data_IF_340575804365
#
_entry.id   IF_340575804365
#
_cell.length_a   1.000
_cell.length_b   1.000
_cell.length_c   1.000
_cell.angle_alpha   90.00
_cell.angle_beta   90.00
_cell.angle_gamma   90.00
#
_symmetry.space_group_name_H-M   'P 1'
#
loop_
_entity.id
_entity.type
_entity.pdbx_description
1 polymer ?
#
# COMPACT_ATOMS: atom_id res chain seq x y z
N UNK A 1 17.25 13.54 43.34
CA UNK A 1 17.40 11.99 42.41
C UNK A 1 16.29 12.25 41.32
N UNK A 2 16.88 12.19 39.88
CA UNK A 2 15.75 12.24 38.92
C UNK A 2 14.81 10.84 39.10
N UNK A 3 13.78 11.82 38.46
CA UNK A 3 12.51 11.17 37.53
C UNK A 3 13.09 10.16 36.62
N UNK A 4 12.88 8.82 37.30
CA UNK A 4 12.85 7.81 36.51
C UNK A 4 11.53 7.46 35.78
N UNK A 5 11.39 7.70 34.21
CA UNK A 5 10.12 7.75 33.57
C UNK A 5 10.15 6.63 33.39
N UNK A 6 8.80 6.20 34.31
CA UNK A 6 8.78 4.45 34.52
C UNK A 6 8.39 3.86 33.30
N UNK A 7 9.40 3.06 33.07
CA UNK A 7 9.37 2.36 31.37
C UNK A 7 8.24 2.04 31.13
N UNK A 8 7.63 1.70 29.95
CA UNK A 8 6.83 1.16 28.96
C UNK A 8 5.34 1.87 29.48
N UNK A 9 4.74 2.56 28.25
CA UNK A 9 3.48 2.10 27.98
C UNK A 9 3.33 1.22 28.03
N UNK A 10 2.65 0.27 28.63
CA UNK A 10 1.95 -0.97 28.59
C UNK A 10 1.30 -1.16 27.56
N UNK A 11 1.76 -2.21 26.61
CA UNK A 11 1.23 -2.60 25.42
C UNK A 11 -0.29 -2.39 25.51
N UNK A 12 -0.96 -1.73 24.36
CA UNK A 12 -2.27 -1.28 24.56
C UNK A 12 -3.55 -2.74 24.27
N UNK A 13 -2.70 -3.39 23.65
CA UNK A 13 -3.45 -4.71 23.22
C UNK A 13 -3.68 -5.72 24.56
N UNK A 14 -2.85 -5.65 25.49
CA UNK A 14 -3.36 -6.33 26.76
C UNK A 14 -4.18 -5.54 27.61
N UNK A 15 -4.59 -4.12 27.50
CA UNK A 15 -5.64 -3.60 28.12
C UNK A 15 -6.55 -3.87 27.52
N UNK A 16 -6.81 -3.49 25.84
CA UNK A 16 -8.00 -4.07 25.33
C UNK A 16 -8.43 -5.39 24.85
N UNK A 17 -7.64 -5.98 25.24
CA UNK A 17 -8.19 -7.99 25.30
C UNK A 17 -9.01 -7.66 26.80
N UNK A 18 -8.13 -7.36 28.09
CA UNK A 18 -9.20 -7.30 28.71
C UNK A 18 -10.16 -6.61 28.86
N UNK A 19 -10.67 -5.29 28.28
CA UNK A 19 -11.68 -4.64 27.69
C UNK A 19 -12.72 -5.63 27.37
N UNK A 20 -12.54 -6.05 26.11
CA UNK A 20 -13.19 -6.84 25.32
C UNK A 20 -13.93 -7.84 26.06
N UNK A 21 -12.92 -8.58 26.76
CA UNK A 21 -13.22 -9.85 28.27
C UNK A 21 -14.59 -8.97 28.72
N UNK A 22 -14.56 -8.18 29.10
CA UNK A 22 -15.46 -7.69 30.39
C UNK A 22 -16.51 -7.34 29.71
N UNK A 23 -16.65 -6.76 28.72
CA UNK A 23 -17.79 -6.44 27.73
C UNK A 23 -18.39 -7.63 26.91
N UNK A 24 -17.85 -8.96 27.00
CA UNK A 24 -18.33 -10.16 26.79
C UNK A 24 -19.03 -10.91 27.84
N UNK A 25 -18.71 -10.94 28.91
CA UNK A 25 -19.01 -11.03 30.56
C UNK A 25 -20.07 -10.25 30.63
N UNK A 26 -20.24 -8.98 30.36
CA UNK A 26 -21.51 -8.44 30.60
C UNK A 26 -22.41 -8.68 29.47
N UNK A 27 -22.44 -9.30 28.59
CA UNK A 27 -23.04 -9.50 27.36
C UNK A 27 -23.69 -8.21 26.36
N UNK A 28 -22.26 -7.52 26.73
CA UNK A 28 -22.47 -6.11 25.86
C UNK A 28 -21.69 -6.48 24.50
N UNK A 29 -21.43 -7.36 24.36
CA UNK A 29 -20.59 -7.76 23.15
C UNK A 29 -21.69 -8.04 21.74
N UNK A 30 -21.65 -7.37 20.82
CA UNK A 30 -22.94 -8.40 19.46
C UNK A 30 -21.56 -9.05 18.99
N UNK A 31 -22.39 -10.43 18.89
CA UNK A 31 -21.68 -11.45 18.32
C UNK A 31 -21.39 -11.04 16.55
N UNK A 32 -19.89 -11.99 16.57
CA UNK A 32 -19.68 -11.07 15.27
C UNK A 32 -20.72 -11.97 13.52
N UNK A 33 -20.84 -11.59 13.15
CA UNK A 33 -21.66 -11.93 11.50
C UNK A 33 -20.44 -12.37 10.84
N UNK A 34 -20.93 -14.16 10.98
CA UNK A 34 -20.01 -14.94 9.94
C UNK A 34 -20.95 -15.40 9.08
N UNK A 35 -20.61 -14.90 7.63
CA UNK A 35 -21.75 -15.96 6.12
C UNK A 35 -21.24 -16.85 6.44
N UNK A 36 -22.66 -17.97 6.14
CA UNK A 36 -21.76 -19.02 5.55
C UNK A 36 -22.01 -19.49 4.29
N UNK A 37 -21.53 -20.84 3.55
CA UNK A 37 -21.39 -21.42 2.66
C UNK A 37 -20.79 -19.84 1.43
N UNK A 38 -21.29 -19.38 0.09
CA UNK A 38 -20.95 -19.17 -0.75
C UNK A 38 -21.07 -17.61 -0.34
N UNK A 39 -21.15 -17.33 0.46
CA UNK A 39 -21.55 -15.43 0.98
C UNK A 39 -20.19 -15.39 1.50
N UNK A 40 -19.53 -16.47 2.60
CA UNK A 40 -18.24 -16.33 2.75
C UNK A 40 -17.31 -16.18 1.76
N UNK A 41 -17.43 -17.16 0.57
CA UNK A 41 -16.05 -17.36 -0.45
C UNK A 41 -16.40 -15.51 -0.83
N UNK A 42 -18.15 -15.07 -1.24
CA UNK A 42 -17.50 -13.66 -2.02
C UNK A 42 -16.94 -12.39 -1.28
N UNK A 43 -17.39 -12.85 0.03
CA UNK A 43 -16.99 -11.78 1.50
C UNK A 43 -15.51 -11.70 0.82
N UNK A 44 -14.52 -13.34 1.22
CA UNK A 44 -13.75 -13.01 1.55
C UNK A 44 -12.71 -12.24 -0.22
N UNK A 45 -13.09 -12.82 -1.24
CA UNK A 45 -12.76 -12.25 -2.75
C UNK A 45 -12.91 -10.87 -2.81
N UNK A 46 -14.16 -10.07 -2.42
CA UNK A 46 -14.24 -9.01 -2.29
C UNK A 46 -13.26 -8.18 -1.28
N UNK A 47 -12.96 -8.60 -0.45
CA UNK A 47 -12.03 -8.42 0.79
C UNK A 47 -10.47 -7.85 0.54
N UNK A 48 -9.91 -9.26 -0.79
CA UNK A 48 -8.69 -9.29 -1.16
C UNK A 48 -8.77 -8.56 -2.27
N UNK A 49 -9.93 -8.08 -3.36
CA UNK A 49 -9.82 -7.39 -4.39
C UNK A 49 -9.66 -5.77 -3.33
N UNK A 50 -10.05 -5.37 -2.29
CA UNK A 50 -9.96 -4.20 -1.59
C UNK A 50 -9.03 -3.73 -1.68
N UNK A 51 -7.90 -5.06 -0.49
CA UNK A 51 -7.49 -4.57 0.15
C UNK A 51 -5.79 -4.43 -1.18
N UNK A 52 -6.06 -5.44 -2.30
CA UNK A 52 -5.28 -5.18 -3.87
C UNK A 52 -5.58 -3.31 -3.78
N UNK A 53 -6.62 -2.80 -4.32
CA UNK A 53 -6.43 -1.58 -4.73
C UNK A 53 -5.99 -0.66 -3.42
N UNK A 54 -6.40 -0.79 -2.32
CA UNK A 54 -5.64 -0.01 -1.01
C UNK A 54 -4.08 0.33 -1.27
N UNK A 55 -3.71 -0.91 -1.32
CA UNK A 55 -1.74 -1.74 -1.75
C UNK A 55 -1.09 -0.57 -3.09
N UNK A 56 -2.43 -0.48 -4.45
CA UNK A 56 -1.78 -0.33 -5.31
C UNK A 56 -1.43 1.63 -5.38
N UNK A 57 -1.62 2.42 -4.45
CA UNK A 57 -0.79 3.36 -4.21
C UNK A 57 0.51 3.14 -3.97
N UNK A 58 0.88 2.42 -2.48
CA UNK A 58 2.13 1.92 -2.33
C UNK A 58 2.76 1.04 -3.08
N UNK A 59 2.88 0.65 -3.75
CA UNK A 59 3.28 -0.16 -5.11
C UNK A 59 3.80 0.88 -6.15
N UNK A 60 3.14 1.98 -6.13
CA UNK A 60 3.27 3.04 -7.09
C UNK A 60 4.61 3.74 -6.12
N UNK A 61 4.25 4.31 -5.69
CA UNK A 61 5.22 5.06 -4.19
C UNK A 61 6.70 4.12 -4.15
N UNK A 62 6.39 2.49 -4.54
CA UNK A 62 7.37 1.88 -3.94
C UNK A 62 8.62 1.93 -5.15
N UNK A 63 7.70 1.97 -6.05
CA UNK A 63 8.95 2.42 -7.47
C UNK A 63 8.98 3.16 -7.98
N UNK A 64 8.76 4.54 -7.87
CA UNK A 64 9.39 5.96 -7.81
C UNK A 64 10.59 5.55 -6.30
N UNK A 65 10.33 5.28 -5.50
CA UNK A 65 11.11 5.27 -4.54
C UNK A 65 12.22 4.45 -5.25
N UNK A 66 12.47 3.39 -5.63
CA UNK A 66 13.41 2.42 -6.39
C UNK A 66 13.99 2.98 -8.08
N UNK A 67 13.19 3.84 -8.56
CA UNK A 67 13.50 4.59 -9.64
C UNK A 67 14.63 6.07 -8.81
N UNK A 68 14.17 6.31 -7.54
CA UNK A 68 15.43 7.51 -7.36
C UNK A 68 16.57 6.99 -6.43
N UNK A 69 16.64 5.88 -5.69
CA UNK A 69 17.86 4.93 -5.67
C UNK A 69 18.46 4.73 -6.59
N UNK A 70 18.43 4.18 -7.56
CA UNK A 70 18.97 4.16 -9.25
C UNK A 70 19.39 5.75 -9.91
N UNK A 71 18.75 6.24 -9.14
CA UNK A 71 19.28 8.10 -9.59
C UNK A 71 18.56 7.99 -11.13
N UNK A 72 17.61 7.34 -11.17
CA UNK A 72 17.05 7.86 -12.33
C UNK A 72 15.60 8.86 -12.03
N UNK A 73 15.50 10.24 -12.31
CA UNK A 73 14.65 11.05 -12.45
C UNK A 73 13.47 10.96 -12.97
N UNK A 74 12.50 9.98 -13.56
CA UNK A 74 11.68 9.43 -14.26
C UNK A 74 10.33 10.60 -13.75
N UNK A 75 10.09 10.90 -12.61
CA UNK A 75 8.97 11.80 -11.80
C UNK A 75 9.10 12.98 -12.31
N UNK A 76 10.16 13.28 -12.80
CA UNK A 76 10.41 14.71 -12.94
C UNK A 76 10.22 15.19 -14.42
N UNK A 77 9.96 14.06 -15.38
CA UNK A 77 9.95 14.32 -16.75
C UNK A 77 8.21 13.70 -17.42
N UNK A 78 7.72 12.68 -16.16
CA UNK A 78 6.28 12.15 -16.55
C UNK A 78 5.48 12.18 -14.88
N UNK A 79 4.29 13.09 -15.43
CA UNK A 79 3.22 13.44 -14.09
C UNK A 79 2.39 11.67 -14.07
N UNK A 80 2.72 10.79 -14.94
CA UNK A 80 2.30 9.60 -14.09
C UNK A 80 3.20 8.49 -14.37
N UNK A 81 4.06 7.67 -13.75
CA UNK A 81 4.57 6.69 -13.42
C UNK A 81 4.42 5.13 -14.25
N UNK A 82 2.84 4.72 -13.68
CA UNK A 82 2.00 3.90 -13.64
C UNK A 82 1.20 4.09 -15.27
N UNK A 83 1.09 5.07 -15.85
CA UNK A 83 0.59 4.86 -17.06
C UNK A 83 1.01 4.03 -18.15
N UNK A 84 0.36 3.89 -19.25
CA UNK A 84 0.98 3.41 -20.50
C UNK A 84 2.49 3.86 -20.92
N UNK A 85 2.56 5.13 -21.05
CA UNK A 85 3.62 5.95 -21.32
C UNK A 85 5.03 5.41 -20.20
N UNK A 86 4.97 5.65 -19.03
CA UNK A 86 5.81 5.32 -17.85
C UNK A 86 5.82 4.12 -18.02
N UNK A 87 5.00 2.81 -18.12
CA UNK A 87 5.07 1.43 -17.78
C UNK A 87 6.42 1.43 -18.87
N UNK A 88 6.10 1.57 -20.55
CA UNK A 88 6.64 1.14 -21.61
C UNK A 88 8.10 2.06 -21.49
N UNK A 89 8.57 3.38 -21.27
CA UNK A 89 9.37 3.74 -20.64
C UNK A 89 10.58 2.75 -19.73
N UNK A 90 9.98 1.78 -18.36
CA UNK A 90 10.29 1.78 -17.25
C UNK A 90 10.92 0.50 -17.73
N UNK A 91 9.91 -0.41 -18.84
CA UNK A 91 10.04 -2.12 -19.39
C UNK A 91 11.25 -1.54 -20.53
N UNK A 92 11.22 -0.68 -20.97
CA UNK A 92 12.40 0.05 -22.39
C UNK A 92 14.04 -0.14 -21.31
N UNK A 93 14.08 0.76 -20.37
CA UNK A 93 14.98 0.91 -19.57
C UNK A 93 15.54 -0.37 -18.97
N UNK A 94 14.79 -1.20 -18.69
CA UNK A 94 14.66 -2.55 -17.79
C UNK A 94 15.81 -3.63 -18.70
N UNK A 95 14.96 -3.41 -20.16
CA UNK A 95 15.58 -3.84 -21.13
C UNK A 95 16.80 -3.29 -21.86
N UNK A 96 17.66 -2.50 -21.22
CA UNK A 96 18.81 -2.28 -21.42
C UNK A 96 18.87 -0.84 -22.33
N UNK A 97 18.06 -0.13 -22.39
CA UNK A 97 17.58 0.88 -23.13
C UNK A 97 17.74 2.10 -22.88
N UNK A 98 19.15 2.72 -22.96
CA UNK A 98 19.38 3.87 -22.49
C UNK A 98 19.55 5.20 -23.85
N UNK A 99 18.98 4.95 -24.76
CA UNK A 99 19.27 6.20 -25.33
C UNK A 99 18.21 7.23 -24.83
N UNK A 100 18.33 8.59 -24.70
CA UNK A 100 17.40 9.22 -24.14
C UNK A 100 16.36 10.09 -25.17
N UNK A 101 16.30 9.71 -27.17
CA UNK A 101 15.54 9.69 -27.94
C UNK A 101 14.42 8.75 -28.25
N UNK A 102 15.22 7.58 -27.88
CA UNK A 102 13.89 6.32 -28.27
C UNK A 102 13.32 6.22 -26.84
N UNK A 103 14.45 6.74 -25.40
CA UNK A 103 12.94 6.72 -23.96
C UNK A 103 11.99 7.65 -24.39
N UNK A 104 12.30 9.18 -24.80
CA UNK A 104 11.59 10.24 -24.86
C UNK A 104 10.57 9.84 -26.22
N UNK A 105 10.78 8.97 -27.41
CA UNK A 105 9.35 8.35 -28.25
C UNK A 105 8.38 7.82 -27.41
N UNK A 106 8.48 7.32 -26.18
CA UNK A 106 7.49 6.63 -25.39
C UNK A 106 6.66 7.13 -24.48
N UNK A 107 7.07 8.69 -24.68
CA UNK A 107 6.67 9.85 -23.53
C UNK A 107 5.23 10.30 -24.63
N UNK A 108 4.18 10.32 -24.15
CA UNK A 108 3.02 10.34 -24.86
C UNK A 108 2.67 12.30 -24.55
N UNK A 109 2.29 12.91 -25.48
CA UNK A 109 2.37 14.12 -25.01
C UNK A 109 1.16 14.92 -24.77
N UNK A 110 0.99 13.98 -22.99
CA UNK A 110 -0.03 14.33 -22.18
C UNK A 110 0.74 16.10 -21.77
N UNK A 111 -0.04 16.83 -23.46
CA UNK A 111 0.35 18.68 -22.94
C UNK A 111 -0.36 18.52 -21.77
N UNK A 112 -0.08 19.22 -20.30
CA UNK A 112 -0.53 19.76 -19.52
C UNK A 112 0.19 21.14 -19.53
#
# INVERSE_FOLDING_TARGET
>A
MRNKPNSKEEKTDVQDCRWIQKLFAAGLLQESFVPEGKMLEIRYLVRERLDIIEMGSSYVNKMQRCLELMNIKLTEVISQIHGASGIRMIEAIIDGQRDPQVLCSYAIKDYR
#
